data_IF_878728768312
#
_entry.id   IF_878728768312
#
_cell.length_a   1.000
_cell.length_b   1.000
_cell.length_c   1.000
_cell.angle_alpha   90.00
_cell.angle_beta   90.00
_cell.angle_gamma   90.00
#
_symmetry.space_group_name_H-M   'P 1'
#
loop_
_entity.id
_entity.type
_entity.pdbx_description
1 polymer ?
#
# COMPACT_ATOMS: atom_id res chain seq x y z
N UNK A 1 -6.45 -6.38 -24.90
CA UNK A 1 -8.17 -6.90 -24.13
C UNK A 1 -9.27 -6.54 -23.37
N UNK A 2 -10.26 -6.47 -22.90
CA UNK A 2 -11.00 -6.41 -22.01
C UNK A 2 -10.88 -6.58 -20.97
N UNK A 3 -10.53 -5.64 -19.95
CA UNK A 3 -9.83 -5.79 -18.11
C UNK A 3 -11.15 -5.08 -17.71
N UNK A 4 -12.17 -5.74 -16.22
CA UNK A 4 -13.19 -5.18 -16.08
C UNK A 4 -12.04 -5.47 -14.32
N UNK A 5 -12.24 -3.97 -13.41
CA UNK A 5 -11.55 -4.11 -12.13
C UNK A 5 -12.30 -3.47 -11.40
N UNK A 6 -12.64 -4.52 -10.15
CA UNK A 6 -13.60 -4.24 -9.40
C UNK A 6 -13.12 -4.22 -7.99
N UNK A 7 -13.36 -3.42 -7.19
CA UNK A 7 -12.90 -3.41 -5.74
C UNK A 7 -14.28 -1.99 -5.31
N UNK A 8 -14.01 -2.59 -3.88
CA UNK A 8 -15.43 -2.02 -3.25
C UNK A 8 -14.88 -0.47 -2.62
N UNK A 9 -13.20 -0.41 -2.95
CA UNK A 9 -12.39 0.95 -3.03
C UNK A 9 -12.07 1.55 -4.42
N UNK A 10 -12.55 2.97 -4.36
CA UNK A 10 -11.70 3.45 -5.76
C UNK A 10 -11.94 4.88 -5.16
N UNK A 11 -10.99 5.63 -6.01
CA UNK A 11 -11.07 7.33 -5.99
C UNK A 11 -12.34 7.68 -5.96
N UNK A 12 -12.92 8.51 -5.56
CA UNK A 12 -12.03 9.76 -4.98
C UNK A 12 -11.88 9.60 -2.98
N UNK A 13 -12.22 7.90 -2.83
CA UNK A 13 -11.88 7.09 -1.49
C UNK A 13 -10.60 7.19 -1.13
N UNK A 14 -9.60 7.63 0.30
CA UNK A 14 -8.06 7.50 0.27
C UNK A 14 -8.00 5.93 0.77
N UNK A 15 -7.21 5.43 0.44
CA UNK A 15 -6.31 4.29 0.80
C UNK A 15 -6.02 3.57 -0.19
N UNK A 16 -4.77 2.55 0.33
CA UNK A 16 -3.94 2.04 -0.37
C UNK A 16 -4.37 0.96 -1.71
N UNK A 17 -5.50 0.05 -1.19
CA UNK A 17 -5.93 -0.81 -2.25
C UNK A 17 -6.84 0.41 -3.19
N UNK A 18 -7.38 1.02 -2.59
CA UNK A 18 -8.18 2.14 -4.04
C UNK A 18 -7.17 2.53 -4.56
N UNK A 19 -6.34 3.09 -4.58
CA UNK A 19 -5.28 4.06 -5.36
C UNK A 19 -4.15 2.71 -6.34
N UNK A 20 -4.40 1.48 -5.74
CA UNK A 20 -3.53 0.72 -6.29
C UNK A 20 -4.31 0.23 -7.49
N UNK A 21 -5.90 -0.18 -7.34
CA UNK A 21 -6.32 -0.62 -8.00
C UNK A 21 -6.77 0.36 -9.54
N UNK A 22 -7.22 1.95 -8.62
CA UNK A 22 -6.83 2.73 -10.20
C UNK A 22 -5.63 2.93 -10.90
N UNK A 23 -4.41 3.13 -10.31
CA UNK A 23 -3.12 3.64 -10.98
C UNK A 23 -2.93 1.91 -11.37
N UNK A 24 -3.19 0.59 -11.47
CA UNK A 24 -3.68 -0.25 -12.46
C UNK A 24 -4.41 -0.40 -13.87
N UNK A 25 -5.65 0.23 -13.53
CA UNK A 25 -7.00 0.32 -14.25
C UNK A 25 -6.39 1.45 -15.15
N UNK A 26 -5.52 2.65 -15.11
CA UNK A 26 -4.80 3.49 -15.50
C UNK A 26 -3.80 3.00 -16.59
N UNK A 27 -3.03 2.23 -16.11
CA UNK A 27 -1.83 2.04 -16.79
C UNK A 27 -2.15 0.70 -17.34
N UNK A 28 -3.34 -0.42 -17.63
CA UNK A 28 -4.44 -0.80 -18.50
C UNK A 28 -4.70 -0.57 -19.56
N UNK A 29 -5.27 0.78 -19.15
CA UNK A 29 -5.95 1.75 -20.35
C UNK A 29 -4.61 2.05 -20.89
N UNK A 30 -3.83 2.95 -20.43
CA UNK A 30 -2.46 3.82 -21.20
C UNK A 30 -1.71 2.75 -22.00
N UNK A 31 -1.93 1.18 -21.41
CA UNK A 31 -1.29 0.19 -22.69
C UNK A 31 -2.44 -0.69 -23.58
N UNK A 32 -3.53 0.32 -24.02
CA UNK A 32 -4.19 0.29 -25.17
C UNK A 32 -5.69 -1.27 -24.86
N UNK A 33 -5.49 -1.23 -23.36
CA UNK A 33 -6.61 -1.94 -22.88
C UNK A 33 -7.66 -1.95 -23.24
N UNK A 34 -9.20 -2.16 -23.15
CA UNK A 34 -10.24 -1.48 -22.72
C UNK A 34 -10.84 -2.09 -21.10
N UNK A 35 -10.82 -1.48 -20.54
CA UNK A 35 -10.57 -1.20 -18.60
C UNK A 35 -12.47 -0.61 -18.47
N UNK A 36 -12.81 -1.39 -17.59
CA UNK A 36 -14.28 -1.11 -17.03
C UNK A 36 -13.61 -1.30 -15.45
N UNK A 37 -13.97 -0.05 -14.95
CA UNK A 37 -13.65 -0.18 -13.67
C UNK A 37 -15.21 -0.41 -12.70
N UNK A 38 -15.27 -1.29 -11.67
CA UNK A 38 -16.61 -1.22 -10.88
C UNK A 38 -16.57 -1.17 -9.22
N UNK A 39 -17.04 0.13 -8.73
CA UNK A 39 -16.53 0.22 -7.44
C UNK A 39 -17.89 0.43 -6.34
N UNK A 40 -18.14 0.81 -5.17
CA UNK A 40 -18.62 1.18 -4.15
C UNK A 40 -19.19 2.79 -4.53
N UNK A 41 -20.38 3.15 -4.33
CA UNK A 41 -20.21 4.48 -4.51
C UNK A 41 -19.76 5.03 -3.00
N UNK A 42 -19.91 6.34 -3.24
CA UNK A 42 -18.66 7.18 -1.99
C UNK A 42 -18.61 8.54 -2.31
N UNK A 43 -19.25 8.67 -1.10
CA UNK A 43 -19.25 10.94 -1.02
C UNK A 43 -20.30 10.96 -2.69
N UNK A 44 -19.72 12.22 -3.36
CA UNK A 44 -20.67 12.64 -4.01
C UNK A 44 -20.12 12.50 -5.40
N UNK A 45 -19.24 11.37 -5.59
CA UNK A 45 -18.33 11.26 -7.06
C UNK A 45 -19.25 10.71 -7.74
N UNK A 46 -19.74 11.27 -8.98
CA UNK A 46 -20.38 10.05 -10.23
C UNK A 46 -20.52 9.06 -9.97
N UNK A 47 -21.17 9.05 -10.24
CA UNK A 47 -22.28 7.11 -10.64
C UNK A 47 -21.44 6.40 -11.73
N UNK A 48 -21.57 7.32 -12.66
CA UNK A 48 -20.60 6.91 -14.00
C UNK A 48 -19.72 7.80 -14.91
N UNK A 49 -18.57 7.62 -14.81
CA UNK A 49 -17.66 8.70 -15.40
C UNK A 49 -16.55 7.92 -16.47
N UNK A 50 -16.22 8.51 -17.24
CA UNK A 50 -14.97 8.56 -17.95
C UNK A 50 -13.96 9.14 -17.57
N UNK A 51 -12.97 8.56 -17.10
CA UNK A 51 -11.80 9.00 -16.23
C UNK A 51 -10.13 8.63 -16.90
N UNK A 52 -9.34 9.11 -17.30
CA UNK A 52 -7.63 8.77 -17.64
C UNK A 52 -7.87 7.61 -18.44
N UNK A 53 -8.65 6.87 -19.50
CA UNK A 53 -9.25 6.78 -20.65
C UNK A 53 -9.73 5.31 -20.41
N UNK A 54 -10.25 5.33 -18.72
CA UNK A 54 -11.12 4.66 -18.95
C UNK A 54 -12.58 4.90 -18.01
N UNK A 55 -13.99 3.88 -18.02
CA UNK A 55 -15.34 3.95 -17.62
C UNK A 55 -15.11 3.39 -16.43
N UNK A 56 -15.43 4.67 -14.90
CA UNK A 56 -15.97 3.87 -13.66
C UNK A 56 -17.26 3.68 -13.46
N UNK A 57 -17.60 2.60 -12.51
CA UNK A 57 -19.14 2.49 -12.56
C UNK A 57 -19.31 2.50 -10.99
N UNK A 58 -19.92 3.61 -10.61
CA UNK A 58 -20.06 3.65 -8.84
C UNK A 58 -21.64 3.00 -8.58
N UNK A 59 -21.47 1.77 -7.90
CA UNK A 59 -22.53 0.95 -7.26
C UNK A 59 -23.15 1.66 -6.28
N UNK A 60 -24.83 1.85 -5.54
CA UNK A 60 -25.14 2.31 -4.52
C UNK A 60 -24.71 1.17 -3.41
N UNK A 61 -24.13 1.94 -2.41
CA UNK A 61 -23.78 1.17 -1.52
C UNK A 61 -24.28 1.23 -0.03
N UNK A 62 -24.04 0.12 0.89
CA UNK A 62 -24.87 0.85 2.27
C UNK A 62 -23.45 0.85 3.13
N UNK A 63 -23.21 1.76 3.60
CA UNK A 63 -22.11 2.02 4.57
C UNK A 63 -22.58 1.62 5.84
N UNK A 64 -22.00 0.45 6.60
CA UNK A 64 -21.93 -0.09 7.73
C UNK A 64 -21.09 0.95 8.51
N UNK A 65 -22.04 0.87 9.86
CA UNK A 65 -22.18 1.33 11.04
C UNK A 65 -20.27 0.59 11.58
N UNK A 66 -19.84 1.72 12.42
CA UNK A 66 -18.58 1.98 12.68
C UNK A 66 -18.52 0.84 14.10
N UNK A 67 -18.12 -0.36 14.19
CA UNK A 67 -18.46 -0.97 15.27
C UNK A 67 -17.50 -1.30 16.34
N UNK A 68 -16.32 -0.17 16.13
CA UNK A 68 -14.95 0.23 16.68
C UNK A 68 -14.04 -1.29 16.41
N UNK A 69 -13.84 -2.09 15.81
CA UNK A 69 -13.47 -2.77 15.62
C UNK A 69 -11.82 -2.54 14.66
N UNK A 70 -12.11 -1.76 13.92
CA UNK A 70 -10.38 -0.85 13.05
C UNK A 70 -10.71 0.91 13.50
N UNK A 71 -9.71 1.25 13.22
CA UNK A 71 -9.32 2.52 12.87
C UNK A 71 -10.59 2.99 12.38
N UNK A 72 -10.67 4.29 11.85
CA UNK A 72 -12.26 4.40 10.91
C UNK A 72 -12.14 4.49 9.59
N UNK A 73 -12.58 3.06 9.31
CA UNK A 73 -12.50 2.40 8.16
C UNK A 73 -14.07 2.37 7.50
N UNK A 74 -14.57 3.12 6.75
CA UNK A 74 -16.08 2.98 6.44
C UNK A 74 -15.99 1.98 5.75
N UNK A 75 -16.61 0.58 6.14
CA UNK A 75 -17.01 -0.51 5.46
C UNK A 75 -18.53 -0.48 4.37
N UNK A 76 -18.23 -0.44 2.79
CA UNK A 76 -19.57 0.34 2.38
C UNK A 76 -19.46 -1.46 1.33
N UNK A 77 -21.13 -2.08 1.85
CA UNK A 77 -21.62 -3.10 0.73
C UNK A 77 -22.84 -2.56 -0.61
N UNK A 78 -22.01 -3.22 -1.50
CA UNK A 78 -22.99 -2.89 -2.33
C UNK A 78 -24.15 -4.38 -2.33
N UNK A 79 -23.63 -5.54 -2.01
CA UNK A 79 -24.67 -6.21 -2.13
C UNK A 79 -25.75 -6.31 -1.48
N UNK A 80 -25.97 -5.33 -0.13
CA UNK A 80 -27.07 -5.24 0.88
C UNK A 80 -28.08 -4.24 0.25
N UNK A 81 -27.62 -3.78 -1.00
CA UNK A 81 -28.63 -2.89 -1.88
C UNK A 81 -29.43 -3.67 -3.03
N UNK A 82 -30.53 -3.86 -3.13
CA UNK A 82 -31.37 -4.71 -3.80
C UNK A 82 -31.28 -4.29 -5.63
N UNK A 83 -30.77 -5.19 -6.24
CA UNK A 83 -31.12 -5.30 -7.66
C UNK A 83 -29.19 -5.13 -8.27
N UNK A 84 -28.60 -4.63 -7.07
CA UNK A 84 -27.01 -4.62 -7.63
C UNK A 84 -26.32 -5.45 -8.16
N UNK A 85 -27.02 -7.02 -7.57
CA UNK A 85 -26.43 -7.67 -8.28
C UNK A 85 -26.42 -8.01 -9.80
N UNK A 86 -28.01 -7.93 -10.28
CA UNK A 86 -28.13 -8.08 -11.39
C UNK A 86 -27.67 -6.67 -12.41
N UNK A 87 -27.31 -5.66 -11.94
CA UNK A 87 -26.69 -4.46 -12.24
C UNK A 87 -25.13 -4.43 -12.36
N UNK A 88 -24.42 -5.57 -11.74
CA UNK A 88 -23.24 -5.81 -12.07
C UNK A 88 -22.92 -6.55 -12.83
N UNK A 89 -23.93 -7.81 -13.17
CA UNK A 89 -23.74 -8.90 -14.03
C UNK A 89 -24.28 -7.78 -15.34
N UNK A 90 -25.32 -6.75 -15.52
CA UNK A 90 -26.09 -6.30 -16.56
C UNK A 90 -24.54 -5.58 -17.21
N UNK A 91 -23.67 -5.17 -16.04
CA UNK A 91 -22.29 -4.02 -16.83
C UNK A 91 -21.63 -5.66 -17.19
N UNK A 92 -20.86 -6.13 -16.45
CA UNK A 92 -19.95 -6.88 -17.39
C UNK A 92 -20.62 -7.67 -18.14
N UNK A 93 -22.03 -8.28 -18.58
CA UNK A 93 -22.86 -8.53 -19.88
C UNK A 93 -22.10 -7.79 -21.00
N UNK A 94 -22.71 -6.36 -20.46
CA UNK A 94 -22.85 -5.19 -22.29
C UNK A 94 -21.34 -4.85 -22.19
N UNK A 95 -20.01 -5.04 -20.88
CA UNK A 95 -18.58 -4.61 -21.09
C UNK A 95 -18.12 -6.27 -22.23
N UNK A 96 -18.41 -7.54 -21.63
CA UNK A 96 -17.96 -8.59 -21.91
C UNK A 96 -15.85 -8.74 -21.74
N UNK A 97 -15.60 -8.85 -20.65
CA UNK A 97 -14.50 -9.09 -20.25
C UNK A 97 -14.08 -10.40 -20.90
N UNK A 98 -12.62 -9.78 -21.45
CA UNK A 98 -12.08 -11.07 -21.06
C UNK A 98 -10.99 -11.76 -20.08
N UNK A 99 -10.55 -10.88 -18.84
CA UNK A 99 -10.25 -11.00 -17.70
C UNK A 99 -11.10 -10.12 -16.55
N UNK A 100 -10.79 -10.63 -15.48
CA UNK A 100 -11.48 -9.85 -14.04
C UNK A 100 -10.31 -9.96 -13.61
N UNK A 101 -10.17 -8.47 -12.55
CA UNK A 101 -8.84 -8.20 -11.55
C UNK A 101 -9.78 -7.46 -10.24
N UNK A 102 -9.77 -8.66 -9.42
CA UNK A 102 -10.36 -8.52 -8.31
C UNK A 102 -9.62 -7.91 -6.81
N UNK A 103 -10.30 -6.92 -6.54
CA UNK A 103 -9.26 -6.02 -5.25
C UNK A 103 -10.22 -6.34 -3.83
N UNK A 104 -9.29 -6.96 -2.93
CA UNK A 104 -9.79 -7.31 -1.75
C UNK A 104 -10.78 -8.98 -1.71
N UNK A 105 -10.28 -9.63 -0.96
CA UNK A 105 -10.60 -10.81 -0.48
C UNK A 105 -12.30 -11.07 0.23
N UNK A 106 -12.36 -9.80 1.39
CA UNK A 106 -13.54 -10.09 1.92
C UNK A 106 -14.48 -8.77 1.32
N UNK A 107 -14.42 -8.45 0.39
CA UNK A 107 -15.82 -7.35 -0.37
C UNK A 107 -16.67 -8.15 -1.23
N UNK A 108 -17.88 -7.65 -0.95
CA UNK A 108 -18.58 -8.69 -1.75
C UNK A 108 -18.84 -8.32 -3.29
N UNK A 109 -18.16 -7.13 -3.68
CA UNK A 109 -18.15 -6.43 -5.14
C UNK A 109 -17.54 -7.71 -5.52
N UNK A 110 -16.03 -8.09 -4.95
CA UNK A 110 -15.46 -9.13 -5.47
C UNK A 110 -15.67 -10.62 -5.69
N UNK A 111 -16.33 -10.87 -4.87
CA UNK A 111 -17.45 -12.04 -4.77
C UNK A 111 -18.22 -12.32 -5.91
N UNK A 112 -18.94 -11.11 -5.73
CA UNK A 112 -20.09 -11.15 -6.92
C UNK A 112 -19.91 -11.11 -8.56
N UNK A 113 -18.58 -10.14 -8.52
CA UNK A 113 -17.76 -10.50 -9.72
C UNK A 113 -17.28 -11.37 -10.07
N UNK A 114 -16.44 -12.11 -9.06
CA UNK A 114 -15.96 -13.59 -9.70
C UNK A 114 -16.81 -14.52 -9.59
N UNK A 115 -18.51 -14.74 -8.87
CA UNK A 115 -19.16 -15.40 -9.09
C UNK A 115 -19.58 -15.19 -11.04
N UNK A 116 -19.36 -14.04 -11.04
CA UNK A 116 -19.85 -14.09 -12.82
C UNK A 116 -18.50 -14.80 -13.54
N UNK A 117 -17.32 -14.16 -13.50
CA UNK A 117 -15.53 -14.83 -13.70
C UNK A 117 -16.00 -16.76 -13.74
N UNK A 118 -16.39 -17.19 -12.71
CA UNK A 118 -16.82 -18.67 -12.74
C UNK A 118 -17.28 -19.06 -13.10
N UNK A 119 -18.78 -18.28 -13.55
CA UNK A 119 -20.23 -18.69 -14.52
C UNK A 119 -19.48 -18.90 -15.99
N UNK A 120 -19.02 -17.80 -16.17
CA UNK A 120 -18.41 -17.36 -17.51
C UNK A 120 -16.90 -18.17 -18.19
N UNK A 121 -16.86 -18.88 -17.12
CA UNK A 121 -15.00 -19.63 -17.31
C UNK A 121 -14.31 -18.55 -17.77
N UNK A 122 -14.25 -17.20 -17.07
CA UNK A 122 -13.11 -15.69 -17.06
C UNK A 122 -12.32 -16.78 -16.08
N UNK A 123 -10.67 -15.90 -16.72
CA UNK A 123 -9.56 -15.29 -15.83
C UNK A 123 -9.86 -14.71 -15.00
N UNK A 124 -9.16 -14.83 -13.85
CA UNK A 124 -9.67 -13.87 -12.76
C UNK A 124 -8.54 -13.52 -11.54
N UNK A 125 -7.60 -12.67 -11.48
CA UNK A 125 -7.05 -12.35 -10.47
C UNK A 125 -7.60 -12.10 -9.39
N UNK A 126 -6.83 -12.02 -8.32
CA UNK A 126 -7.71 -11.39 -6.86
C UNK A 126 -6.18 -11.16 -5.77
N UNK A 127 -6.44 -9.96 -5.95
CA UNK A 127 -5.01 -8.97 -5.08
C UNK A 127 -5.55 -9.37 -3.76
N UNK A 128 -4.75 -9.52 -2.87
CA UNK A 128 -4.73 -9.67 -0.96
C UNK A 128 -4.49 -8.08 -0.99
N UNK A 129 -4.78 -7.21 -0.11
CA UNK A 129 -5.08 -6.31 0.36
C UNK A 129 -4.87 -6.13 1.70
N UNK A 130 -5.42 -6.69 2.35
CA UNK A 130 -5.98 -6.54 3.57
C UNK A 130 -6.08 -8.07 4.43
N UNK A 131 -4.73 -7.98 5.36
CA UNK A 131 -5.20 -9.10 6.18
C UNK A 131 -5.85 -8.94 7.52
N UNK A 132 -6.77 -9.84 7.64
CA UNK A 132 -7.84 -10.05 8.91
C UNK A 132 -6.88 -10.34 10.38
N UNK A 133 -5.92 -10.09 10.48
CA UNK A 133 -4.48 -10.16 11.49
C UNK A 133 -5.08 -9.11 12.99
N UNK A 134 -5.60 -9.34 13.99
CA UNK A 134 -5.61 -8.64 14.99
C UNK A 134 -4.53 -9.32 16.44
N UNK A 135 -3.58 -8.19 17.23
CA UNK A 135 -3.25 -8.51 18.58
C UNK A 135 -4.18 -8.68 19.68
N UNK A 136 -5.28 -8.29 19.88
CA UNK A 136 -6.53 -8.87 20.24
C UNK A 136 -6.93 -10.42 19.95
N UNK A 137 -6.82 -11.07 20.71
CA UNK A 137 -7.14 -12.41 20.41
C UNK A 137 -8.45 -12.86 20.44
N UNK A 138 -9.25 -11.90 20.96
CA UNK A 138 -10.78 -11.80 20.74
C UNK A 138 -11.50 -11.98 19.27
N UNK A 139 -10.66 -10.54 18.63
CA UNK A 139 -11.04 -10.28 17.57
C UNK A 139 -10.20 -11.02 16.08
N UNK A 140 -9.13 -11.38 16.89
CA UNK A 140 -8.02 -12.09 16.15
C UNK A 140 -8.95 -13.81 15.48
N UNK A 141 -9.99 -14.17 16.78
CA UNK A 141 -10.61 -15.26 17.49
C UNK A 141 -12.11 -15.39 16.07
N UNK A 142 -12.22 -14.06 15.94
CA UNK A 142 -13.54 -13.40 15.45
C UNK A 142 -13.13 -13.48 13.82
N UNK A 143 -12.25 -12.77 13.65
CA UNK A 143 -11.39 -12.67 12.06
C UNK A 143 -11.11 -14.06 11.35
N UNK A 144 -10.69 -15.03 12.48
CA UNK A 144 -10.54 -16.20 11.97
C UNK A 144 -11.68 -17.20 11.74
N UNK A 145 -12.81 -17.15 12.38
CA UNK A 145 -13.93 -17.25 12.27
C UNK A 145 -14.29 -16.75 10.75
N UNK A 146 -15.16 -15.66 10.98
CA UNK A 146 -15.22 -15.36 9.36
C UNK A 146 -14.57 -16.03 8.27
N UNK A 147 -13.31 -15.83 8.29
CA UNK A 147 -12.57 -16.14 7.03
C UNK A 147 -12.92 -17.84 6.92
N UNK A 148 -12.67 -18.61 7.83
CA UNK A 148 -13.42 -19.80 8.06
C UNK A 148 -14.74 -20.28 7.34
N UNK A 149 -15.51 -19.18 7.90
CA UNK A 149 -16.88 -19.58 7.18
C UNK A 149 -17.39 -19.30 6.14
N UNK A 150 -16.73 -18.05 6.04
CA UNK A 150 -17.66 -17.21 4.50
C UNK A 150 -16.40 -16.79 3.42
N UNK A 151 -15.24 -16.15 4.06
CA UNK A 151 -14.40 -15.66 2.67
C UNK A 151 -13.79 -17.30 2.31
N UNK A 152 -12.91 -18.19 2.78
CA UNK A 152 -12.17 -19.45 2.21
C UNK A 152 -13.46 -20.39 1.96
N UNK A 153 -14.67 -20.33 2.06
CA UNK A 153 -15.23 -21.27 0.69
C UNK A 153 -15.86 -20.93 -0.13
N UNK A 154 -15.68 -19.21 -0.37
CA UNK A 154 -16.24 -18.61 -1.51
C UNK A 154 -14.87 -18.54 -2.54
N UNK A 155 -13.53 -18.03 -1.74
CA UNK A 155 -12.37 -18.39 -2.95
C UNK A 155 -12.20 -20.00 -3.09
N UNK A 156 -12.22 -20.89 -2.11
CA UNK A 156 -12.44 -22.30 -2.64
C UNK A 156 -13.58 -22.51 -4.05
N UNK A 157 -14.47 -21.94 -4.33
CA UNK A 157 -15.18 -21.76 -5.24
C UNK A 157 -14.71 -21.46 -6.65
N UNK A 158 -14.56 -20.00 -6.10
CA UNK A 158 -14.23 -19.10 -6.92
C UNK A 158 -12.88 -19.79 -7.66
N UNK A 159 -11.95 -19.79 -6.52
CA UNK A 159 -10.58 -20.82 -7.62
C UNK A 159 -9.87 -19.35 -8.24
N UNK A 160 -9.78 -18.13 -7.96
CA UNK A 160 -8.87 -17.45 -8.51
C UNK A 160 -7.51 -17.38 -8.51
N UNK A 161 -6.57 -16.90 -9.34
CA UNK A 161 -5.35 -16.67 -9.15
C UNK A 161 -5.03 -15.34 -8.15
N UNK A 162 -4.10 -16.06 -6.97
CA UNK A 162 -3.81 -14.65 -6.38
C UNK A 162 -2.71 -14.19 -6.36
N UNK A 163 -2.53 -12.68 -6.03
CA UNK A 163 -2.01 -12.41 -6.22
C UNK A 163 -1.74 -11.09 -4.85
N UNK A 164 -0.35 -11.76 -4.74
CA UNK A 164 0.19 -11.66 -3.08
C UNK A 164 1.15 -10.43 -3.36
N UNK A 165 1.26 -9.82 -2.09
CA UNK A 165 2.15 -8.55 -2.32
C UNK A 165 3.29 -8.45 -1.63
N UNK A 166 3.48 -9.55 -0.08
CA UNK A 166 4.69 -9.32 0.87
C UNK A 166 4.41 -10.98 1.22
N UNK A 167 5.67 -11.15 2.25
CA UNK A 167 5.69 -12.47 2.84
C UNK A 167 4.61 -12.55 4.03
N UNK A 168 4.05 -11.34 4.55
CA UNK A 168 3.00 -11.63 5.43
C UNK A 168 1.56 -12.32 4.93
N UNK A 169 1.45 -11.52 3.77
CA UNK A 169 0.08 -12.12 2.93
C UNK A 169 0.89 -13.37 2.19
N UNK A 170 1.76 -13.69 1.91
CA UNK A 170 2.02 -15.40 1.57
C UNK A 170 1.69 -16.62 2.55
N UNK A 171 2.25 -15.72 4.10
CA UNK A 171 2.42 -16.61 5.34
C UNK A 171 0.52 -16.75 5.58
N UNK A 172 0.12 -15.64 5.67
CA UNK A 172 -1.41 -15.17 5.63
C UNK A 172 -2.41 -16.33 5.03
N UNK A 173 -1.96 -16.11 3.34
CA UNK A 173 -3.23 -16.99 2.44
C UNK A 173 -2.36 -18.31 2.58
N UNK A 174 -1.20 -18.78 2.97
CA UNK A 174 -0.92 -20.13 3.06
C UNK A 174 -1.84 -20.78 4.26
N UNK A 175 -1.52 -20.56 5.38
CA UNK A 175 -2.49 -20.39 6.15
C UNK A 175 -4.08 -20.59 6.21
N UNK A 176 -5.07 -19.66 5.51
CA UNK A 176 -5.99 -19.22 5.39
C UNK A 176 -6.36 -19.59 4.34
N UNK A 177 -5.96 -19.91 3.49
CA UNK A 177 -6.67 -20.12 2.07
C UNK A 177 -5.97 -21.11 1.10
N UNK A 178 -4.67 -21.50 2.10
CA UNK A 178 -4.05 -23.17 0.99
C UNK A 178 -3.37 -23.05 -0.62
N UNK A 179 -3.01 -21.16 0.06
CA UNK A 179 -2.43 -21.00 -1.56
C UNK A 179 -1.02 -21.44 -2.01
N UNK A 180 -0.27 -21.54 -2.74
CA UNK A 180 0.78 -22.18 -3.40
C UNK A 180 1.09 -21.54 -4.90
N UNK A 181 2.59 -21.52 -4.97
CA UNK A 181 2.99 -21.22 -6.43
C UNK A 181 2.22 -21.47 -7.76
N UNK A 182 1.44 -23.05 -7.58
CA UNK A 182 0.69 -23.42 -8.69
C UNK A 182 -0.45 -22.38 -8.73
N UNK A 183 -1.40 -21.57 -8.01
CA UNK A 183 -2.54 -21.05 -7.56
C UNK A 183 -2.13 -19.18 -7.47
N UNK A 184 -0.95 -18.84 -7.39
CA UNK A 184 -0.78 -17.49 -6.76
C UNK A 184 0.40 -17.08 -7.52
N UNK A 185 0.43 -15.58 -8.15
CA UNK A 185 1.75 -14.89 -8.28
C UNK A 185 2.02 -14.02 -6.86
N UNK A 186 3.58 -13.48 -7.05
CA UNK A 186 3.80 -12.62 -5.74
C UNK A 186 4.24 -11.20 -6.82
N UNK A 187 3.45 -9.82 -6.60
CA UNK A 187 3.69 -8.84 -7.42
C UNK A 187 3.62 -7.67 -6.36
N UNK A 188 4.69 -6.42 -5.98
CA UNK A 188 4.74 -6.07 -4.82
C UNK A 188 3.50 -5.20 -5.03
N UNK A 189 3.47 -4.20 -4.14
CA UNK A 189 2.72 -2.85 -3.72
C UNK A 189 3.12 -1.87 -5.20
N UNK A 190 2.78 -1.30 -5.90
CA UNK A 190 3.12 -0.42 -6.74
C UNK A 190 3.35 0.68 -6.21
N UNK A 191 4.62 1.91 -6.71
CA UNK A 191 4.69 3.19 -6.69
C UNK A 191 4.80 4.01 -8.09
N UNK A 192 3.87 5.07 -7.82
CA UNK A 192 3.95 5.94 -9.12
C UNK A 192 5.44 6.81 -8.77
N UNK A 193 6.41 6.37 -10.36
CA UNK A 193 7.40 7.30 -10.28
C UNK A 193 7.33 8.67 -11.27
N UNK A 194 6.24 8.58 -11.78
CA UNK A 194 5.70 9.85 -12.00
C UNK A 194 5.76 11.04 -11.43
N UNK A 195 5.04 10.82 -10.10
CA UNK A 195 5.17 11.75 -9.02
C UNK A 195 6.00 12.52 -8.61
N UNK A 196 7.10 11.95 -8.66
CA UNK A 196 8.94 12.73 -8.26
C UNK A 196 9.25 13.40 -9.41
N UNK A 197 8.47 13.11 -10.46
CA UNK A 197 9.29 14.39 -11.67
C UNK A 197 9.08 15.43 -11.37
N UNK A 198 7.19 16.20 -10.75
CA UNK A 198 7.08 17.32 -11.08
C UNK A 198 7.53 17.98 -10.19
N UNK A 199 7.78 19.85 -10.51
CA UNK A 199 8.45 20.87 -9.56
C UNK A 199 8.11 20.94 -8.85
N UNK A 200 8.72 20.57 -7.90
CA UNK A 200 8.25 21.25 -5.99
C UNK A 200 7.87 22.51 -5.92
N UNK A 201 5.99 22.73 -5.40
CA UNK A 201 5.88 23.98 -4.84
C UNK A 201 5.76 24.27 -3.23
N UNK A 202 6.17 23.91 -2.21
CA UNK A 202 6.71 23.85 -1.02
C UNK A 202 8.02 23.92 -0.59
N UNK A 203 8.37 24.93 0.25
CA UNK A 203 9.53 24.91 0.52
C UNK A 203 9.81 24.32 2.09
N UNK A 204 9.57 23.19 1.91
CA UNK A 204 9.42 22.54 3.91
C UNK A 204 10.20 23.02 4.67
N UNK A 205 11.55 23.71 4.87
CA UNK A 205 12.60 23.75 5.42
C UNK A 205 12.18 25.38 6.11
N UNK A 206 11.59 25.72 5.09
CA UNK A 206 11.28 27.48 5.44
C UNK A 206 9.64 27.21 6.12
N UNK A 207 8.95 26.47 5.74
CA UNK A 207 7.75 26.82 6.32
C UNK A 207 8.24 26.19 7.46
N UNK A 208 8.42 25.10 8.00
CA UNK A 208 8.86 24.73 9.68
C UNK A 208 9.57 24.86 10.10
N UNK A 209 10.53 26.00 9.59
CA UNK A 209 11.54 26.74 10.17
C UNK A 209 12.90 26.00 10.88
N UNK A 210 13.07 24.75 9.61
CA UNK A 210 13.90 23.60 10.12
C UNK A 210 15.60 24.35 10.10
N UNK A 211 15.91 25.39 9.88
CA UNK A 211 17.27 26.26 9.76
C UNK A 211 18.09 24.86 8.63
N UNK A 212 19.11 24.49 8.92
CA UNK A 212 20.38 24.30 7.41
C UNK A 212 20.56 22.80 8.63
N UNK A 213 20.54 22.53 9.47
CA UNK A 213 20.38 21.26 10.67
C UNK A 213 19.76 20.29 9.29
N UNK A 214 20.41 18.70 10.19
CA UNK A 214 20.07 17.60 9.49
C UNK A 214 18.36 17.58 9.62
N UNK A 215 17.65 16.73 8.48
CA UNK A 215 16.38 16.87 8.47
C UNK A 215 16.01 14.94 8.27
N UNK A 216 15.51 14.73 9.53
CA UNK A 216 14.66 13.44 9.05
C UNK A 216 13.57 13.44 8.74
N UNK A 217 12.45 13.02 8.26
CA UNK A 217 11.52 12.41 7.88
C UNK A 217 10.81 11.07 7.90
N UNK A 218 9.94 11.34 8.87
CA UNK A 218 8.60 10.50 9.16
C UNK A 218 7.51 10.43 8.89
N UNK A 219 7.20 9.71 7.57
CA UNK A 219 6.45 9.67 7.13
C UNK A 219 5.25 9.23 7.33
N UNK A 220 3.83 8.73 6.91
CA UNK A 220 2.54 8.18 7.20
C UNK A 220 2.12 8.08 8.76
N UNK A 221 0.21 7.60 8.46
CA UNK A 221 -0.36 8.01 9.60
C UNK A 221 0.40 7.24 11.32
N UNK A 222 0.29 8.04 12.40
CA UNK A 222 0.79 7.29 13.27
C UNK A 222 -0.39 6.36 14.16
N UNK A 223 -0.09 5.11 14.26
CA UNK A 223 -0.84 4.20 14.95
C UNK A 223 -0.10 3.27 15.84
N UNK A 224 -0.69 2.37 16.37
CA UNK A 224 0.11 1.61 17.44
C UNK A 224 1.14 0.53 16.42
N UNK A 225 0.48 -0.13 15.55
CA UNK A 225 1.19 -0.74 14.48
C UNK A 225 2.45 -0.15 14.17
N UNK A 226 2.39 1.28 13.73
CA UNK A 226 3.33 2.23 12.97
C UNK A 226 3.74 3.40 14.41
N UNK A 227 4.05 3.24 15.02
CA UNK A 227 4.31 4.31 16.10
C UNK A 227 5.69 4.33 15.45
N UNK A 228 6.18 5.53 16.47
CA UNK A 228 7.53 6.31 16.27
C UNK A 228 8.60 6.51 17.33
N UNK A 229 8.38 5.22 18.51
CA UNK A 229 8.77 4.92 19.30
C UNK A 229 10.29 4.59 19.77
N UNK A 230 10.77 3.80 18.15
CA UNK A 230 11.89 3.46 18.00
C UNK A 230 12.97 4.91 17.65
N UNK A 231 12.62 5.93 16.92
CA UNK A 231 12.85 6.83 16.14
C UNK A 231 13.15 7.87 17.38
N UNK A 232 12.35 7.70 18.20
CA UNK A 232 12.14 8.63 19.29
C UNK A 232 13.03 8.82 20.51
N UNK A 233 13.62 7.30 20.94
CA UNK A 233 14.24 6.36 21.84
C UNK A 233 15.78 6.42 20.97
N UNK A 234 15.96 7.01 19.59
CA UNK A 234 17.31 6.83 19.04
C UNK A 234 17.57 8.50 19.29
N UNK A 235 16.63 9.08 19.31
CA UNK A 235 17.21 10.79 19.41
C UNK A 235 18.14 11.52 20.39
N UNK A 236 17.69 10.78 21.25
CA UNK A 236 19.10 11.25 22.50
C UNK A 236 20.63 10.90 22.11
N UNK A 237 21.04 10.13 21.47
CA UNK A 237 22.29 9.58 20.98
C UNK A 237 22.45 10.00 19.57
N UNK A 238 21.52 10.33 18.74
CA UNK A 238 21.45 11.13 17.70
C UNK A 238 21.67 12.61 18.02
N UNK A 239 20.83 13.46 18.73
CA UNK A 239 21.55 14.43 19.28
C UNK A 239 22.53 14.65 19.86
N UNK A 240 22.90 14.03 20.89
CA UNK A 240 24.42 14.03 21.59
C UNK A 240 25.81 14.45 20.10
N UNK A 241 25.83 13.80 18.99
CA UNK A 241 26.47 13.69 17.68
C UNK A 241 25.70 15.08 16.50
N UNK A 242 24.91 15.24 16.66
CA UNK A 242 24.23 15.71 15.44
C UNK A 242 23.38 17.15 16.57
N UNK A 243 23.58 17.78 16.96
CA UNK A 243 22.57 18.77 18.02
C UNK A 243 21.30 19.50 17.13
N UNK A 244 21.70 20.01 15.86
CA UNK A 244 20.78 20.26 14.93
C UNK A 244 19.82 19.56 14.54
N UNK A 245 19.75 18.24 14.07
CA UNK A 245 18.86 17.15 13.94
C UNK A 245 17.68 17.56 13.77
N UNK A 246 16.39 17.49 13.39
CA UNK A 246 14.90 18.23 13.42
C UNK A 246 14.57 16.90 13.10
N UNK A 247 13.35 16.58 13.49
CA UNK A 247 12.58 15.21 13.07
C UNK A 247 11.26 15.79 12.73
N UNK A 248 10.81 15.61 11.32
CA UNK A 248 9.38 15.75 10.86
C UNK A 248 8.61 14.06 10.66
N UNK A 249 7.48 14.53 11.84
CA UNK A 249 6.42 13.25 11.73
C UNK A 249 5.15 14.17 10.51
N UNK A 250 5.00 13.44 9.58
CA UNK A 250 3.68 13.75 8.31
C UNK A 250 3.00 12.89 8.47
N UNK A 251 1.43 13.24 9.06
CA UNK A 251 0.81 12.21 8.75
C UNK A 251 -0.10 12.25 10.16
N UNK A 252 -1.57 11.90 10.31
CA UNK A 252 -2.43 11.91 11.31
C UNK A 252 -2.25 11.18 12.58
N UNK A 253 -1.89 12.18 13.69
CA UNK A 253 -1.22 11.41 14.83
C UNK A 253 -2.64 10.88 15.47
N UNK A 254 -2.94 9.14 15.54
CA UNK A 254 -3.90 8.43 16.10
C UNK A 254 -3.38 7.73 17.43
N UNK A 255 -2.27 7.77 18.03
CA UNK A 255 -1.50 6.95 19.05
C UNK A 255 0.09 7.94 19.41
N UNK A 256 -0.34 8.82 20.59
CA UNK A 256 0.55 10.08 21.05
C UNK A 256 0.98 9.40 21.91
N UNK A 257 1.74 8.18 21.93
CA UNK A 257 2.61 7.35 23.08
C UNK A 257 4.40 7.89 22.64
N UNK A 258 4.22 8.53 21.46
CA UNK A 258 6.09 8.49 20.99
C UNK A 258 6.33 10.14 21.51
N UNK A 259 5.19 11.39 21.76
CA UNK A 259 5.40 12.26 22.13
C UNK A 259 5.63 12.39 23.55
N UNK A 260 4.87 11.56 24.53
CA UNK A 260 4.95 11.62 25.69
C UNK A 260 6.55 11.00 26.29
N UNK A 261 6.60 10.25 24.92
CA UNK A 261 8.15 9.17 25.48
C UNK A 261 9.17 10.75 25.02
N UNK A 262 9.21 10.96 24.05
CA UNK A 262 10.15 12.26 23.78
C UNK A 262 10.43 13.26 24.67
N UNK A 263 8.84 13.87 25.63
CA UNK A 263 8.90 14.59 26.69
C UNK A 263 10.31 14.16 27.77
N UNK A 264 9.67 12.51 27.97
CA UNK A 264 10.02 11.92 28.85
C UNK A 264 12.14 11.85 28.63
N UNK A 265 12.28 12.02 27.52
CA UNK A 265 13.50 11.61 27.40
C UNK A 265 14.69 13.24 26.78
N UNK A 266 13.10 13.97 27.21
CA UNK A 266 13.57 15.60 27.06
C UNK A 266 14.04 16.01 25.25
N UNK A 267 13.58 15.22 24.47
CA UNK A 267 14.27 14.98 22.87
C UNK A 267 12.99 15.89 22.39
N UNK A 268 11.57 16.63 22.72
CA UNK A 268 10.75 17.19 22.22
C UNK A 268 10.75 18.09 21.11
N UNK A 269 11.50 19.07 21.60
CA UNK A 269 11.96 20.58 21.19
C UNK A 269 12.38 19.95 19.48
N UNK A 270 12.71 18.48 19.58
CA UNK A 270 13.73 18.18 17.95
C UNK A 270 12.29 17.96 16.79
N UNK A 271 11.17 17.72 17.85
CA UNK A 271 10.01 16.64 16.93
C UNK A 271 8.88 18.30 16.50
N UNK A 272 8.85 17.56 15.18
CA UNK A 272 7.35 18.61 14.61
C UNK A 272 6.73 17.96 13.89
N UNK A 273 5.13 17.75 14.45
CA UNK A 273 4.21 17.46 13.84
C UNK A 273 3.73 18.11 12.75
N UNK A 274 3.40 17.73 11.58
CA UNK A 274 2.48 18.87 10.92
C UNK A 274 0.87 18.03 10.46
N UNK A 275 0.60 16.63 10.76
CA UNK A 275 -0.43 16.56 10.31
C UNK A 275 -0.60 15.47 9.39
N UNK A 276 -1.72 15.54 8.65
CA UNK A 276 -1.89 15.18 7.44
C UNK A 276 -1.69 16.02 6.38
N UNK A 277 -0.67 16.08 5.52
CA UNK A 277 -0.44 16.63 4.24
C UNK A 277 -1.30 16.87 2.77
N UNK A 278 -1.32 17.29 2.08
CA UNK A 278 -1.71 16.91 0.42
C UNK A 278 -0.95 15.91 0.06
N UNK A 279 -1.20 14.88 -0.69
CA UNK A 279 -0.12 14.05 -1.26
C UNK A 279 0.41 14.64 -1.97
N UNK A 280 -0.04 15.89 -2.73
CA UNK A 280 0.93 16.96 -3.85
C UNK A 280 2.14 17.44 -3.04
N UNK A 281 1.78 17.53 -2.28
CA UNK A 281 3.19 18.10 -1.23
C UNK A 281 4.03 17.39 -0.41
N UNK A 282 4.06 15.79 -0.56
CA UNK A 282 4.68 15.02 0.24
C UNK A 282 6.55 14.93 -0.91
N UNK A 283 6.06 15.03 -2.36
CA UNK A 283 7.47 14.95 -2.05
C UNK A 283 9.02 15.87 -1.94
N UNK A 284 7.79 17.06 -1.63
CA UNK A 284 8.73 18.23 -1.16
C UNK A 284 9.27 17.95 0.58
N UNK A 285 8.47 16.99 1.21
CA UNK A 285 8.94 16.86 2.29
C UNK A 285 10.04 16.05 2.31
N UNK A 286 10.24 14.79 0.95
CA UNK A 286 11.44 13.58 0.81
C UNK A 286 12.35 14.57 0.14
N UNK A 287 12.01 15.92 -0.30
CA UNK A 287 13.31 17.06 -1.08
C UNK A 287 14.05 17.56 -0.42
N UNK A 288 13.31 17.78 1.35
CA UNK A 288 14.39 18.50 2.39
C UNK A 288 14.99 17.69 3.65
N UNK A 289 14.41 16.21 3.20
CA UNK A 289 14.90 15.22 4.12
C UNK A 289 16.09 14.49 4.15
N UNK A 290 17.17 14.53 4.93
CA UNK A 290 18.65 14.17 4.88
C UNK A 290 18.70 12.50 4.31
N UNK A 291 17.40 11.96 5.68
CA UNK A 291 17.02 10.58 5.98
C UNK A 291 15.29 10.63 6.26
N UNK A 292 14.88 9.30 5.78
CA UNK A 292 13.46 8.81 5.87
C UNK A 292 13.41 7.97 6.34
N UNK A 293 12.68 8.31 7.57
CA UNK A 293 12.22 6.79 8.15
C UNK A 293 10.41 7.03 7.66
N UNK A 294 9.66 5.34 7.94
CA UNK A 294 8.81 5.17 7.78
C UNK A 294 7.92 4.16 9.01
N UNK A 295 8.27 3.10 8.90
CA UNK A 295 7.58 1.66 9.87
C UNK A 295 9.20 1.16 10.24
N UNK A 296 9.72 1.50 11.75
CA UNK A 296 10.46 1.24 11.85
C UNK A 296 10.04 -0.37 13.11
N UNK A 297 8.80 -0.35 12.88
CA UNK A 297 7.84 -1.39 13.84
C UNK A 297 7.73 -2.80 12.90
N UNK A 298 8.16 -2.99 11.73
CA UNK A 298 8.24 -4.60 11.16
C UNK A 298 7.76 -3.59 9.43
N UNK A 299 8.10 -2.75 8.98
CA UNK A 299 7.44 -2.30 7.58
C UNK A 299 8.21 -1.81 6.39
N UNK A 300 7.66 -2.27 5.08
CA UNK A 300 8.15 -1.43 4.26
C UNK A 300 7.47 -0.73 3.01
N UNK A 301 6.38 -0.53 3.36
CA UNK A 301 4.77 0.19 2.86
C UNK A 301 5.24 1.31 1.50
N UNK A 302 4.40 1.76 0.90
CA UNK A 302 4.39 2.35 0.08
C UNK A 302 4.91 3.87 0.30
N UNK A 303 5.01 4.31 1.28
CA UNK A 303 5.51 5.73 1.81
C UNK A 303 7.14 5.52 2.11
N UNK A 304 7.79 4.11 2.63
CA UNK A 304 9.23 4.16 2.45
C UNK A 304 9.72 3.86 1.19
N UNK A 305 8.66 3.06 -0.20
CA UNK A 305 9.01 2.69 -1.39
C UNK A 305 9.29 4.28 -1.89
N UNK A 306 7.93 4.95 -1.78
CA UNK A 306 8.13 6.70 -2.56
C UNK A 306 9.38 7.36 -1.90
N UNK A 307 9.83 7.43 -0.82
CA UNK A 307 10.94 7.70 -0.54
C UNK A 307 12.28 7.41 -1.36
N UNK A 308 12.95 6.31 -0.87
CA UNK A 308 13.81 5.54 -2.06
C UNK A 308 13.47 6.01 -3.22
N UNK A 309 12.31 6.23 -3.81
CA UNK A 309 12.11 6.21 -5.12
C UNK A 309 12.59 8.02 -5.70
N UNK A 310 12.33 8.72 -4.56
CA UNK A 310 12.55 10.21 -4.39
C UNK A 310 14.13 10.66 -4.25
N UNK A 311 14.88 9.64 -4.04
CA UNK A 311 16.22 9.65 -4.13
C UNK A 311 16.83 10.05 -2.79
N UNK A 312 15.66 9.79 -1.43
CA UNK A 312 16.11 10.32 -0.29
C UNK A 312 16.76 8.79 0.36
N UNK A 313 17.84 8.88 1.18
CA UNK A 313 18.35 7.20 2.00
C UNK A 313 17.60 7.26 3.14
N UNK A 314 16.34 6.37 3.10
CA UNK A 314 15.27 5.58 3.55
C UNK A 314 15.70 4.19 4.38
N UNK A 315 15.49 4.48 5.73
CA UNK A 315 15.61 3.04 6.61
C UNK A 315 14.28 2.30 7.05
N UNK A 316 14.23 1.15 6.40
CA UNK A 316 13.26 -0.06 6.79
C UNK A 316 13.36 -1.13 7.82
N UNK A 317 12.61 -1.40 8.10
CA UNK A 317 12.24 -2.44 8.80
C UNK A 317 11.83 -3.65 8.36
N UNK A 318 12.09 -4.52 7.64
CA UNK A 318 11.39 -5.91 7.06
C UNK A 318 12.63 -6.62 6.66
N UNK A 319 12.28 -8.43 6.71
CA UNK A 319 13.55 -9.01 6.25
C UNK A 319 13.85 -8.83 4.83
N UNK A 320 14.92 -8.99 4.63
CA UNK A 320 15.89 -9.47 2.90
C UNK A 320 14.68 -9.96 2.32
N UNK A 321 13.92 -11.08 2.80
CA UNK A 321 13.43 -11.88 1.98
C UNK A 321 11.19 -11.61 1.93
N UNK A 322 11.18 -10.08 2.48
CA UNK A 322 10.05 -9.29 2.69
C UNK A 322 9.11 -9.19 1.54
N UNK A 323 9.48 -9.14 0.13
CA UNK A 323 9.13 -9.64 -1.12
C UNK A 323 8.93 -10.77 -1.82
N UNK A 324 8.66 -11.78 -2.21
CA UNK A 324 8.93 -13.02 -2.67
C UNK A 324 9.46 -12.44 -4.27
N UNK A 325 10.55 -12.64 -5.07
CA UNK A 325 10.89 -13.00 -6.16
C UNK A 325 12.17 -11.14 -6.03
N UNK A 326 11.64 -10.82 -5.33
CA UNK A 326 12.79 -9.02 -4.97
C UNK A 326 14.01 -9.33 -4.26
N UNK A 327 15.10 -9.79 -4.55
CA UNK A 327 16.12 -9.87 -3.87
C UNK A 327 16.35 -8.39 -2.83
N UNK A 328 16.49 -8.07 -1.87
CA UNK A 328 16.42 -7.51 -0.88
C UNK A 328 18.23 -7.80 -0.18
N UNK A 329 18.98 -6.61 -0.11
CA UNK A 329 20.23 -7.18 0.70
C UNK A 329 20.41 -5.78 1.34
N UNK A 330 20.79 -6.03 2.67
CA UNK A 330 20.75 -4.70 3.48
C UNK A 330 22.02 -4.18 3.52
N UNK A 331 22.57 -2.44 3.45
CA UNK A 331 23.44 -2.47 2.77
C UNK A 331 23.89 -2.31 1.39
N UNK A 332 23.25 -3.15 0.53
CA UNK A 332 23.66 -3.50 -0.66
C UNK A 332 22.69 -2.21 -2.00
N UNK A 333 21.11 -2.56 -1.50
CA UNK A 333 20.45 -1.70 -2.21
C UNK A 333 19.40 -1.30 -1.51
N UNK A 334 19.35 -1.83 -0.38
CA UNK A 334 18.18 -1.02 1.00
C UNK A 334 18.97 -0.74 2.31
N UNK A 335 18.83 -0.27 3.01
CA UNK A 335 19.05 0.03 4.70
C UNK A 335 18.08 -0.75 5.49
N UNK A 336 18.12 -1.99 6.07
CA UNK A 336 17.55 -2.29 6.56
C UNK A 336 18.11 -2.29 8.56
N UNK A 337 16.88 -2.13 9.41
CA UNK A 337 16.99 -2.39 11.29
C UNK A 337 16.19 -3.40 11.09
N UNK A 338 16.46 -3.76 12.63
CA UNK A 338 15.65 -4.56 13.24
C UNK A 338 14.37 -4.47 13.53
N UNK A 339 12.89 -4.81 13.51
CA UNK A 339 11.78 -3.87 14.14
C UNK A 339 12.10 -3.48 15.81
N UNK A 340 11.37 -2.49 15.91
CA UNK A 340 11.52 -1.94 17.16
C UNK A 340 13.36 -1.90 18.26
N UNK A 341 14.47 -1.59 17.11
CA UNK A 341 15.59 -1.84 17.50
C UNK A 341 16.24 0.06 17.17
N UNK A 342 16.21 0.37 18.55
CA UNK A 342 16.48 2.03 18.75
C UNK A 342 17.81 2.83 18.40
N UNK A 343 18.69 1.00 18.59
CA UNK A 343 20.20 1.37 19.02
C UNK A 343 20.95 1.02 17.38
N UNK A 344 20.00 0.28 16.41
CA UNK A 344 20.43 0.43 15.17
C UNK A 344 19.92 1.57 14.81
N UNK A 345 19.02 1.67 14.94
CA UNK A 345 18.23 2.85 14.17
C UNK A 345 19.33 4.33 14.65
N UNK A 346 20.06 4.72 15.87
CA UNK A 346 20.38 5.75 16.41
C UNK A 346 21.94 5.43 15.56
N UNK A 347 22.52 4.19 15.74
CA UNK A 347 23.76 3.81 14.67
C UNK A 347 23.78 4.33 13.34
N UNK A 348 22.69 3.61 12.46
CA UNK A 348 22.33 4.37 11.11
C UNK A 348 22.26 5.22 10.32
N UNK A 349 21.22 6.71 11.37
CA UNK A 349 21.19 7.65 11.43
C UNK A 349 22.96 8.08 11.10
N UNK A 350 23.07 8.02 12.40
CA UNK A 350 24.00 8.94 12.70
C UNK A 350 25.71 8.84 11.31
N UNK A 351 25.41 7.36 11.24
CA UNK A 351 26.53 6.64 9.88
C UNK A 351 26.27 7.51 8.86
N UNK A 352 25.15 7.77 8.44
CA UNK A 352 24.60 8.55 7.53
C UNK A 352 24.58 10.25 7.70
N UNK A 353 24.96 10.64 8.82
CA UNK A 353 24.61 11.83 8.89
C UNK A 353 26.36 12.04 8.78
N UNK A 354 27.23 11.32 9.36
CA UNK A 354 28.79 11.39 9.22
C UNK A 354 29.18 11.11 7.87
N UNK A 355 28.42 10.32 7.09
CA UNK A 355 29.09 10.38 5.91
C UNK A 355 28.08 10.47 4.03
N UNK A 356 27.95 11.74 3.65
CA UNK A 356 26.95 12.33 2.73
C UNK A 356 27.22 11.27 1.63
N UNK A 357 29.27 10.99 1.79
CA UNK A 357 28.98 10.09 0.26
C UNK A 357 27.73 8.55 0.33
N UNK A 358 28.75 8.07 1.85
CA UNK A 358 27.91 6.71 1.85
C UNK A 358 26.30 6.98 1.79
N UNK A 359 25.60 8.14 2.51
CA UNK A 359 23.82 8.29 2.27
C UNK A 359 23.43 8.57 0.91
N UNK A 360 24.61 9.72 -0.19
CA UNK A 360 24.24 9.89 -1.59
C UNK A 360 24.26 8.24 -2.37
N UNK A 361 25.08 7.17 -2.04
CA UNK A 361 24.87 6.00 -2.85
C UNK A 361 23.54 4.84 -2.18
N UNK A 362 23.54 5.33 -0.89
CA UNK A 362 22.62 4.24 -0.50
C UNK A 362 21.19 4.65 -1.39
N UNK A 363 20.99 6.25 -1.10
CA UNK A 363 19.61 6.92 -1.86
C UNK A 363 19.86 6.32 -3.45
N UNK A 364 20.65 6.49 -3.72
CA UNK A 364 20.77 5.96 -5.57
C UNK A 364 20.59 4.46 -5.82
N UNK A 365 21.19 3.50 -4.52
CA UNK A 365 21.11 2.16 -5.38
C UNK A 365 19.57 1.83 -4.54
N UNK A 366 18.89 2.44 -3.51
CA UNK A 366 17.36 2.36 -3.05
C UNK A 366 16.76 2.62 -4.53
N UNK A 367 16.71 3.85 -4.81
CA UNK A 367 15.65 4.61 -5.98
C UNK A 367 15.96 3.52 -7.27
N UNK A 368 17.03 2.83 -7.45
CA UNK A 368 17.51 1.99 -8.59
C UNK A 368 16.61 0.90 -8.59
N UNK A 369 16.62 0.09 -7.00
CA UNK A 369 16.07 -0.97 -7.12
C UNK A 369 14.48 -0.97 -6.71
N UNK A 370 14.09 -0.01 -6.18
CA UNK A 370 12.58 0.54 -6.42
C UNK A 370 11.95 0.82 -7.89
N UNK A 371 12.67 1.53 -8.82
CA UNK A 371 12.28 1.64 -10.06
C UNK A 371 12.56 0.28 -10.70
N UNK A 372 13.26 -0.37 -10.79
CA UNK A 372 13.21 -1.89 -11.27
C UNK A 372 11.75 -2.65 -10.96
N UNK A 373 11.39 -3.28 -9.62
CA UNK A 373 11.20 -3.85 -8.75
C UNK A 373 9.25 -3.39 -8.72
N UNK A 374 9.34 -2.52 -8.22
CA UNK A 374 7.87 -1.25 -7.66
C UNK A 374 7.39 -0.43 -8.51
N UNK A 375 8.58 -0.67 -9.84
CA UNK A 375 7.38 0.95 -10.57
C UNK A 375 6.21 0.16 -11.11
N UNK A 376 5.13 1.43 -10.92
CA UNK A 376 3.62 1.00 -11.50
C UNK A 376 3.93 0.47 -12.98
N UNK A 377 4.57 0.66 -13.77
CA UNK A 377 4.94 0.33 -14.73
C UNK A 377 5.23 -0.88 -14.64
N UNK A 378 6.13 -1.39 -14.28
CA UNK A 378 6.99 -2.84 -14.11
C UNK A 378 5.56 -3.58 -13.35
N UNK A 379 5.03 -3.31 -12.29
CA UNK A 379 4.17 -4.24 -11.88
C UNK A 379 2.68 -4.27 -12.79
N UNK A 380 2.13 -3.34 -12.90
CA UNK A 380 1.37 -3.61 -14.25
C UNK A 380 1.43 -4.56 -15.29
N UNK A 381 2.89 -4.28 -15.76
CA UNK A 381 3.54 -5.18 -16.99
C UNK A 381 3.60 -7.18 -16.81
N UNK A 382 3.36 -7.16 -15.04
CA UNK A 382 2.84 -8.55 -14.17
C UNK A 382 1.97 -9.06 -14.55
N UNK A 383 1.11 -8.20 -14.08
CA UNK A 383 -0.25 -8.50 -14.30
C UNK A 383 -0.75 -8.54 -15.34
N UNK A 384 -0.57 -7.63 -16.83
CA UNK A 384 -1.03 -8.18 -17.89
C UNK A 384 -0.40 -9.52 -18.23
N UNK A 385 1.13 -9.93 -18.27
CA UNK A 385 1.68 -11.57 -18.85
C UNK A 385 0.75 -12.04 -18.15
N UNK A 386 0.29 -12.03 -17.16
CA UNK A 386 -0.78 -13.21 -16.33
C UNK A 386 -1.76 -13.40 -16.57
N UNK A 387 -2.35 -11.81 -17.35
CA UNK A 387 -4.11 -12.18 -17.95
C UNK A 387 -3.54 -12.60 -18.98
N UNK A 388 -2.86 -12.23 -19.82
CA UNK A 388 -2.84 -12.93 -21.58
C UNK A 388 -2.56 -14.44 -21.08
N UNK A 389 -1.65 -14.68 -20.41
CA UNK A 389 -1.27 -16.03 -20.06
C UNK A 389 -2.70 -17.07 -19.54
N UNK A 390 -3.52 -16.86 -18.87
CA UNK A 390 -4.11 -16.93 -18.49
C UNK A 390 -6.03 -17.05 -19.58
N UNK A 391 -6.09 -15.99 -20.26
CA UNK A 391 -6.55 -15.80 -21.29
C UNK A 391 -6.34 -16.86 -22.64
N UNK A 392 -4.95 -17.54 -22.88
CA UNK A 392 -4.45 -18.22 -23.77
C UNK A 392 -5.01 -19.43 -22.82
N UNK A 393 -5.12 -19.97 -22.02
CA UNK A 393 -4.85 -20.95 -21.23
C UNK A 393 -6.73 -20.89 -21.05
N UNK A 394 -7.36 -20.19 -21.04
CA UNK A 394 -8.58 -20.18 -20.48
C UNK A 394 -9.60 -20.87 -22.03
N UNK A 395 -8.87 -20.25 -23.04
CA UNK A 395 -9.25 -20.37 -24.76
C UNK A 395 -8.75 -22.03 -25.19
N UNK A 396 -7.63 -22.89 -24.67
CA UNK A 396 -7.39 -23.82 -24.94
C UNK A 396 -8.56 -24.89 -24.04
N UNK A 397 -8.82 -24.32 -23.54
CA UNK A 397 -10.09 -25.33 -22.69
C UNK A 397 -11.61 -25.17 -22.88
N UNK A 398 -11.76 -24.10 -23.49
CA UNK A 398 -13.27 -23.94 -24.40
C UNK A 398 -13.40 -25.01 -25.74
#
# INVERSE_FOLDING_TARGET
MRIAVVNNFFPPRVGGSAHMAASLAEQYAARGHEVLAITAAYADAPADETKDGYRVVRLPAVKMPQLGLSIDFDMSFASLRPGNWRRLWKLLDEFKPDAIHLHGQFFDLSWLAGLYARRHKLPMLLTIHTLLISDNKLYGGVFRFLDSVLVNPILRYLKPRFVILDKLGVDYCVERYGTSDANSDYFPIAVDTGNFEKPLTLDVRAEHKLGDGPVIVSLGHVIPLRNRLPLVEALPSILDKHPGVKVVVVGRVYHDVFLKRAEELGVADAIIVTGAVPKADVPAYFAAADIVTHDLNGGCGTASLEAMLSGTATIASVTEDNYPGIELRNGENILLVRPDDSEAVASTVIELLDDPQKRALVAQRESAMVRANFGLDVVAEEHLRTFEKLVIEADVLR
#
